data_IF_718788351435
#
_entry.id   IF_718788351435
#
_cell.length_a   1.000
_cell.length_b   1.000
_cell.length_c   1.000
_cell.angle_alpha   90.00
_cell.angle_beta   90.00
_cell.angle_gamma   90.00
#
_symmetry.space_group_name_H-M   'P 1'
#
loop_
_entity.id
_entity.type
_entity.pdbx_description
1 polymer ?
#
# COMPACT_ATOMS: atom_id res chain seq x y z
N UNK A 1 -41.70 -16.34 -0.16
CA UNK A 1 -40.10 -17.13 0.44
C UNK A 1 -39.86 -16.72 1.57
N UNK A 2 -39.74 -17.54 2.94
CA UNK A 2 -39.12 -16.89 3.96
C UNK A 2 -37.78 -16.79 4.13
N UNK A 3 -37.42 -15.63 4.62
CA UNK A 3 -35.79 -15.55 4.59
C UNK A 3 -35.22 -16.10 6.24
N UNK A 4 -34.68 -17.23 6.31
CA UNK A 4 -34.28 -17.68 7.52
C UNK A 4 -33.03 -16.32 8.00
N UNK A 5 -33.09 -15.83 8.66
CA UNK A 5 -31.86 -14.98 9.68
C UNK A 5 -31.57 -16.00 10.64
N UNK A 6 -30.85 -16.94 10.14
CA UNK A 6 -29.89 -17.67 11.51
C UNK A 6 -29.00 -16.39 12.31
N UNK A 7 -29.19 -15.69 13.09
CA UNK A 7 -28.77 -14.72 14.29
C UNK A 7 -27.51 -15.54 15.02
N UNK A 8 -26.41 -15.49 14.44
CA UNK A 8 -25.15 -16.40 15.13
C UNK A 8 -24.77 -15.36 16.78
N UNK A 9 -25.37 -16.02 17.71
CA UNK A 9 -25.21 -15.32 19.31
C UNK A 9 -23.92 -16.10 19.31
N UNK A 10 -22.79 -16.11 19.93
CA UNK A 10 -21.92 -16.63 20.48
C UNK A 10 -22.43 -16.89 22.02
N UNK A 11 -22.35 -18.04 22.40
CA UNK A 11 -22.84 -18.71 23.38
C UNK A 11 -21.30 -19.27 24.18
N UNK A 12 -21.02 -18.38 25.21
CA UNK A 12 -20.14 -18.25 26.24
C UNK A 12 -20.49 -19.64 27.37
N UNK A 13 -19.57 -20.75 27.06
CA UNK A 13 -19.81 -21.80 28.12
C UNK A 13 -19.87 -20.97 29.54
N UNK A 14 -20.85 -21.29 30.63
CA UNK A 14 -20.11 -21.13 32.10
C UNK A 14 -19.75 -22.12 32.63
N UNK A 15 -18.40 -22.07 32.80
CA UNK A 15 -17.76 -23.53 34.11
C UNK A 15 -18.60 -23.80 34.89
N UNK A 16 -18.47 -25.14 34.93
CA UNK A 16 -19.13 -26.09 35.87
C UNK A 16 -18.12 -25.33 37.28
N UNK A 17 -18.98 -25.21 38.09
CA UNK A 17 -18.38 -25.63 39.77
C UNK A 17 -18.39 -27.00 40.32
N UNK A 18 -17.24 -27.43 40.28
CA UNK A 18 -17.34 -28.73 40.72
C UNK A 18 -17.58 -28.81 42.11
N UNK A 19 -18.45 -29.28 43.02
CA UNK A 19 -18.77 -29.56 44.27
C UNK A 19 -17.98 -30.77 44.83
N UNK A 20 -17.55 -29.87 45.81
CA UNK A 20 -17.00 -31.13 46.60
C UNK A 20 -17.32 -32.17 47.23
N UNK A 21 -17.38 -33.28 47.62
CA UNK A 21 -18.37 -34.19 48.32
C UNK A 21 -17.96 -34.73 49.66
N UNK A 22 -19.74 -34.08 50.30
CA UNK A 22 -19.62 -33.99 51.38
C UNK A 22 -19.36 -35.14 52.50
N UNK A 23 -18.64 -35.10 53.19
CA UNK A 23 -18.18 -36.42 53.67
C UNK A 23 -19.21 -36.52 55.34
N UNK A 24 -19.92 -37.91 55.19
CA UNK A 24 -20.71 -38.22 56.00
C UNK A 24 -19.89 -38.49 57.59
N UNK A 25 -20.46 -37.77 58.64
CA UNK A 25 -20.30 -37.91 60.15
C UNK A 25 -20.64 -38.96 60.61
N UNK A 26 -20.09 -39.92 61.38
CA UNK A 26 -20.53 -41.26 62.26
C UNK A 26 -21.54 -40.72 63.35
N UNK A 27 -22.85 -41.76 63.02
CA UNK A 27 -23.86 -41.22 64.37
C UNK A 27 -23.50 -41.31 65.58
N UNK A 28 -24.11 -40.36 66.50
CA UNK A 28 -23.68 -39.84 67.70
C UNK A 28 -25.22 -40.41 68.67
N UNK A 29 -25.57 -41.82 68.22
CA UNK A 29 -26.11 -42.62 69.48
C UNK A 29 -25.62 -43.67 69.82
N UNK A 30 -24.83 -43.69 70.75
CA UNK A 30 -23.86 -45.22 71.33
C UNK A 30 -23.29 -45.10 72.12
N UNK A 31 -23.24 -44.31 72.85
CA UNK A 31 -22.39 -44.34 74.25
C UNK A 31 -22.90 -43.41 75.26
N UNK A 32 -24.15 -44.10 76.31
CA UNK A 32 -24.43 -43.40 77.41
C UNK A 32 -23.55 -43.38 78.59
N UNK A 33 -22.67 -42.32 78.78
CA UNK A 33 -21.49 -42.17 79.45
C UNK A 33 -21.71 -40.57 79.95
N UNK A 34 -21.95 -40.42 80.99
CA UNK A 34 -22.38 -39.24 82.51
C UNK A 34 -21.10 -38.44 82.62
N UNK A 35 -20.59 -38.01 81.72
CA UNK A 35 -19.38 -36.55 82.18
C UNK A 35 -20.01 -35.18 80.68
N UNK A 36 -20.13 -34.25 81.35
CA UNK A 36 -20.22 -33.37 80.89
C UNK A 36 -19.27 -32.59 79.89
N UNK A 37 -19.73 -32.29 78.60
CA UNK A 37 -18.76 -32.24 77.70
C UNK A 37 -18.08 -31.17 77.84
N UNK A 38 -16.88 -31.09 77.87
CA UNK A 38 -16.06 -30.29 77.92
C UNK A 38 -15.79 -29.36 76.55
N UNK A 39 -15.95 -28.44 77.13
CA UNK A 39 -16.14 -27.04 75.92
C UNK A 39 -14.89 -27.09 75.03
N UNK A 40 -15.03 -26.80 73.57
CA UNK A 40 -14.19 -26.97 72.52
C UNK A 40 -12.62 -26.10 73.01
N UNK A 41 -12.82 -25.10 73.69
CA UNK A 41 -11.94 -24.19 74.23
C UNK A 41 -10.80 -25.17 75.59
N UNK A 42 -11.76 -25.91 76.55
CA UNK A 42 -11.29 -26.52 77.44
C UNK A 42 -10.22 -27.95 76.65
N UNK A 43 -11.04 -28.54 75.84
CA UNK A 43 -10.26 -29.32 74.88
C UNK A 43 -8.94 -29.09 73.91
N UNK A 44 -9.00 -27.94 74.09
CA UNK A 44 -7.71 -27.55 73.14
C UNK A 44 -6.84 -27.00 73.62
N UNK A 45 -7.22 -26.14 75.50
CA UNK A 45 -6.46 -25.73 76.23
C UNK A 45 -5.52 -27.16 76.78
N UNK A 46 -6.09 -28.21 77.34
CA UNK A 46 -5.41 -29.41 77.50
C UNK A 46 -4.71 -30.34 76.51
N UNK A 47 -5.11 -30.35 75.55
CA UNK A 47 -4.07 -30.44 74.23
C UNK A 47 -2.81 -29.84 73.96
N UNK A 48 -2.60 -28.63 74.04
CA UNK A 48 -1.61 -27.85 74.20
C UNK A 48 -1.12 -27.65 75.43
N UNK A 49 -1.36 -27.51 76.58
CA UNK A 49 -0.63 -27.87 77.91
C UNK A 49 -0.02 -29.28 77.92
N UNK A 50 -0.32 -30.11 77.59
CA UNK A 50 0.30 -31.27 77.38
C UNK A 50 1.56 -31.33 76.73
N UNK A 51 1.79 -30.87 75.32
CA UNK A 51 2.46 -31.25 74.02
C UNK A 51 3.53 -29.97 74.48
N UNK A 52 3.08 -28.92 75.57
CA UNK A 52 4.57 -27.81 76.37
C UNK A 52 5.48 -27.76 76.15
N UNK A 53 5.74 -29.31 76.67
CA UNK A 53 7.25 -29.63 76.97
C UNK A 53 7.90 -30.00 75.87
N UNK A 54 7.22 -30.34 74.93
CA UNK A 54 7.69 -31.07 73.59
C UNK A 54 8.25 -29.96 72.48
N UNK A 55 7.43 -29.20 72.64
CA UNK A 55 7.47 -28.07 71.82
C UNK A 55 8.15 -27.19 72.15
N UNK A 56 8.46 -26.54 73.26
CA UNK A 56 9.91 -26.02 74.16
C UNK A 56 11.15 -26.95 73.72
N UNK A 57 11.14 -28.31 73.87
CA UNK A 57 12.28 -28.79 73.02
C UNK A 57 12.61 -29.12 71.63
N UNK A 58 11.57 -28.60 71.19
CA UNK A 58 11.41 -28.62 69.32
C UNK A 58 12.13 -27.00 69.01
N UNK A 59 11.27 -26.04 69.93
CA UNK A 59 11.54 -24.54 69.52
C UNK A 59 13.51 -24.34 69.88
N UNK A 60 13.79 -25.27 71.05
CA UNK A 60 15.39 -25.10 71.73
C UNK A 60 15.88 -25.46 70.58
N UNK A 61 16.25 -26.95 70.36
CA UNK A 61 16.61 -27.68 68.95
C UNK A 61 16.54 -26.52 67.48
N UNK A 62 15.80 -26.29 67.85
CA UNK A 62 15.54 -25.55 66.21
C UNK A 62 16.12 -24.24 66.39
N UNK A 63 16.42 -23.28 67.88
CA UNK A 63 17.43 -22.57 67.88
C UNK A 63 18.89 -22.49 68.28
N UNK A 64 19.01 -23.59 68.19
CA UNK A 64 20.66 -24.35 68.79
C UNK A 64 20.87 -24.42 67.43
N UNK A 65 19.79 -24.96 65.85
CA UNK A 65 20.53 -25.22 64.58
C UNK A 65 20.68 -23.98 63.68
N UNK A 66 19.31 -22.84 63.88
CA UNK A 66 19.42 -21.54 63.58
C UNK A 66 18.80 -20.22 64.54
N UNK A 67 19.37 -19.65 65.36
CA UNK A 67 18.91 -18.45 65.70
C UNK A 67 17.51 -17.58 65.44
N UNK A 68 17.66 -17.70 63.71
CA UNK A 68 17.26 -17.05 63.04
C UNK A 68 15.83 -17.43 62.47
N UNK A 69 15.41 -18.94 62.98
CA UNK A 69 14.36 -19.90 62.09
C UNK A 69 12.83 -18.98 62.62
N UNK A 70 12.56 -18.59 63.29
CA UNK A 70 11.39 -18.02 63.72
C UNK A 70 11.14 -16.35 63.47
N UNK A 71 12.14 -16.07 62.64
CA UNK A 71 11.95 -14.35 62.67
C UNK A 71 11.11 -14.38 61.34
N UNK A 72 10.26 -14.18 61.43
CA UNK A 72 9.04 -14.82 60.27
C UNK A 72 8.66 -12.96 59.73
N UNK A 73 8.87 -12.68 60.87
CA UNK A 73 8.09 -11.00 60.53
C UNK A 73 9.21 -10.09 60.18
N UNK A 74 10.37 -10.71 60.30
CA UNK A 74 11.63 -9.28 59.96
C UNK A 74 11.78 -9.97 58.59
N UNK A 75 11.94 -10.94 58.19
CA UNK A 75 12.22 -11.29 56.35
C UNK A 75 10.95 -10.84 55.98
N UNK A 76 9.53 -11.24 56.21
CA UNK A 76 8.65 -10.74 55.58
C UNK A 76 8.47 -9.61 55.07
N UNK A 77 8.90 -8.52 56.24
CA UNK A 77 9.16 -7.04 56.20
C UNK A 77 10.23 -6.75 55.23
N UNK A 78 11.37 -7.25 55.19
CA UNK A 78 12.29 -7.26 53.98
C UNK A 78 11.85 -7.43 52.76
N UNK A 79 11.05 -8.80 52.41
CA UNK A 79 10.78 -9.14 51.13
C UNK A 79 9.62 -8.17 50.44
N UNK A 80 8.45 -7.69 51.22
CA UNK A 80 7.26 -6.58 50.82
C UNK A 80 8.14 -5.13 50.70
N UNK A 81 9.40 -4.95 51.38
CA UNK A 81 10.24 -3.29 51.26
C UNK A 81 10.86 -3.79 49.89
N UNK A 82 11.39 -5.24 49.52
CA UNK A 82 12.30 -5.59 48.38
C UNK A 82 11.15 -5.32 46.96
N UNK A 83 9.93 -6.04 47.32
CA UNK A 83 8.76 -5.93 46.11
C UNK A 83 8.60 -4.15 45.96
N UNK A 84 8.12 -3.59 47.24
CA UNK A 84 7.66 -1.85 46.95
C UNK A 84 8.93 -1.59 46.21
N UNK A 85 10.44 -1.54 46.48
CA UNK A 85 11.40 -0.59 45.66
C UNK A 85 11.03 -0.74 44.24
N UNK A 86 11.25 -2.49 44.10
CA UNK A 86 11.20 -3.21 42.28
C UNK A 86 9.97 -2.68 41.89
N UNK A 87 9.02 -2.54 42.75
CA UNK A 87 7.38 -2.01 42.08
C UNK A 87 7.93 -0.26 41.98
N UNK A 88 8.17 0.14 42.58
CA UNK A 88 8.43 1.96 42.34
C UNK A 88 9.74 2.18 41.24
N UNK A 89 10.34 1.03 41.15
CA UNK A 89 11.58 1.26 40.13
C UNK A 89 10.51 1.21 38.64
N UNK A 90 9.60 0.21 38.94
CA UNK A 90 8.75 -0.29 37.51
C UNK A 90 7.98 0.61 37.14
N UNK A 91 7.53 1.05 38.16
CA UNK A 91 6.45 2.67 37.82
C UNK A 91 7.03 3.68 37.62
N UNK A 92 7.94 4.41 38.08
CA UNK A 92 9.57 4.94 37.23
C UNK A 92 9.63 4.59 35.93
N UNK A 93 10.22 3.58 35.73
CA UNK A 93 10.60 3.07 34.08
C UNK A 93 9.20 3.81 33.28
N UNK A 94 8.04 3.34 33.68
CA UNK A 94 6.79 3.42 33.07
C UNK A 94 6.68 4.50 32.71
N UNK A 95 6.55 5.62 33.77
CA UNK A 95 5.97 6.70 33.37
C UNK A 95 7.01 7.47 32.34
N UNK A 96 8.48 7.12 32.18
CA UNK A 96 9.28 7.42 31.10
C UNK A 96 9.06 7.02 29.59
N UNK A 97 8.51 5.72 29.63
CA UNK A 97 8.06 5.12 28.42
C UNK A 97 6.73 5.68 28.01
N UNK A 98 6.90 6.61 26.65
CA UNK A 98 5.09 6.68 26.24
C UNK A 98 4.83 5.55 25.67
N UNK A 99 3.45 5.62 25.66
CA UNK A 99 2.27 4.23 25.40
C UNK A 99 2.95 4.21 24.22
N UNK A 100 2.57 2.72 23.51
CA UNK A 100 2.99 2.08 22.83
C UNK A 100 1.82 2.59 21.55
N UNK A 101 0.53 2.89 21.69
CA UNK A 101 -0.37 3.17 20.93
C UNK A 101 -0.63 4.43 21.04
N UNK A 102 -0.95 5.36 21.55
CA UNK A 102 -1.68 6.11 21.70
C UNK A 102 -1.06 7.49 20.40
N UNK A 103 -0.48 7.21 19.99
CA UNK A 103 -0.19 8.42 19.25
C UNK A 103 -0.73 7.77 17.83
N UNK A 104 -1.42 6.48 17.59
CA UNK A 104 -1.93 5.75 16.39
C UNK A 104 -3.26 5.89 16.34
N UNK A 105 -3.57 5.77 18.13
CA UNK A 105 -5.17 6.24 18.01
C UNK A 105 -5.13 7.22 18.09
N UNK A 106 -4.76 8.53 18.46
CA UNK A 106 -4.71 9.66 18.26
C UNK A 106 -4.82 10.12 16.56
N UNK A 107 -4.09 9.80 15.90
CA UNK A 107 -3.84 9.65 14.22
C UNK A 107 -4.97 9.36 13.17
N UNK A 108 -5.21 7.78 13.86
CA UNK A 108 -6.62 7.05 13.63
C UNK A 108 -7.54 7.96 13.60
N UNK A 109 -7.87 8.69 14.81
CA UNK A 109 -9.04 9.20 15.29
C UNK A 109 -9.19 10.46 14.37
N UNK A 110 -8.09 11.64 14.17
CA UNK A 110 -8.29 12.29 13.23
C UNK A 110 -8.11 12.23 11.85
N UNK A 111 -7.75 11.07 11.16
CA UNK A 111 -7.51 9.85 10.25
C UNK A 111 -9.45 9.99 9.58
N UNK A 112 -10.36 9.29 10.33
CA UNK A 112 -11.96 9.24 10.50
C UNK A 112 -12.23 10.55 10.99
N UNK A 113 -12.18 11.54 11.31
CA UNK A 113 -12.87 12.57 11.35
C UNK A 113 -12.59 13.08 10.05
N UNK A 114 -11.35 13.10 8.98
CA UNK A 114 -11.48 13.67 7.70
C UNK A 114 -12.21 13.00 6.65
N UNK A 115 -12.16 11.67 7.21
CA UNK A 115 -13.17 10.53 6.16
C UNK A 115 -14.58 11.11 6.21
N UNK A 116 -15.36 11.07 7.49
CA UNK A 116 -16.40 11.79 7.77
C UNK A 116 -16.98 12.80 7.08
N UNK A 117 -15.94 14.02 7.09
CA UNK A 117 -16.15 15.39 6.10
C UNK A 117 -16.08 14.68 4.69
N UNK A 118 -15.45 13.92 4.05
CA UNK A 118 -15.80 12.93 2.37
C UNK A 118 -16.60 12.62 2.57
N UNK A 119 -17.29 11.41 3.43
CA UNK A 119 -18.59 11.28 2.99
C UNK A 119 -19.42 12.20 3.17
N UNK A 120 -20.19 13.32 4.16
CA UNK A 120 -20.42 14.03 3.92
C UNK A 120 -20.74 15.12 2.76
N UNK A 121 -19.36 14.94 2.14
CA UNK A 121 -19.52 16.19 1.23
C UNK A 121 -19.92 15.06 0.03
N UNK A 122 -20.00 13.86 -0.24
CA UNK A 122 -20.36 13.09 -1.35
C UNK A 122 -21.65 13.08 -1.21
N UNK A 123 -22.07 13.11 -0.03
CA UNK A 123 -23.87 12.98 0.01
C UNK A 123 -24.33 14.63 -0.17
N UNK A 124 -23.84 15.53 0.31
CA UNK A 124 -24.30 16.92 -0.02
C UNK A 124 -24.08 17.15 -1.68
N UNK A 125 -23.30 16.66 -2.50
CA UNK A 125 -22.71 16.27 -3.60
C UNK A 125 -23.99 15.85 -4.13
N UNK A 126 -24.39 14.39 -3.96
CA UNK A 126 -25.90 14.07 -4.42
C UNK A 126 -26.48 14.25 -3.90
N UNK A 127 -26.83 15.28 -3.00
CA UNK A 127 -28.23 15.98 -2.92
C UNK A 127 -28.07 17.25 -3.71
N UNK A 128 -27.35 17.81 -3.89
CA UNK A 128 -27.23 18.90 -5.08
C UNK A 128 -27.45 18.77 -6.28
N UNK A 129 -27.31 17.83 -6.88
CA UNK A 129 -27.31 16.85 -8.01
C UNK A 129 -28.86 16.62 -8.35
N UNK A 130 -29.37 16.47 -7.12
CA UNK A 130 -30.59 15.60 -7.44
C UNK A 130 -31.45 16.96 -6.78
N UNK A 131 -31.66 18.32 -6.37
CA UNK A 131 -32.00 19.58 -6.72
C UNK A 131 -31.52 20.02 -8.05
N UNK A 132 -30.90 19.54 -8.78
CA UNK A 132 -30.89 20.08 -9.96
C UNK A 132 -30.58 22.29 -10.05
N UNK A 133 -31.30 22.59 -10.70
CA UNK A 133 -31.21 24.23 -10.96
C UNK A 133 -31.65 25.22 -10.09
N UNK A 134 -32.39 24.32 -9.03
CA UNK A 134 -33.66 25.30 -8.21
C UNK A 134 -32.75 26.03 -7.43
N UNK A 135 -31.72 25.98 -7.22
CA UNK A 135 -30.59 27.09 -6.40
C UNK A 135 -29.39 27.73 -7.19
N UNK A 136 -29.72 27.86 -8.22
CA UNK A 136 -28.61 27.94 -9.17
C UNK A 136 -28.46 29.67 -8.65
N UNK A 137 -29.84 30.71 -8.88
CA UNK A 137 -30.07 31.78 -8.75
C UNK A 137 -29.68 32.03 -7.50
N UNK A 138 -29.22 31.49 -6.25
CA UNK A 138 -28.85 32.18 -5.05
C UNK A 138 -27.58 32.37 -5.08
N UNK A 139 -26.82 33.19 -4.38
CA UNK A 139 -25.50 33.74 -3.78
C UNK A 139 -25.15 32.63 -3.13
N UNK A 140 -23.56 32.25 -3.09
CA UNK A 140 -22.98 31.02 -2.40
C UNK A 140 -21.89 31.35 -2.02
N UNK A 141 -22.17 32.26 -0.14
CA UNK A 141 -21.31 32.87 0.41
C UNK A 141 -20.52 31.46 1.48
N UNK A 142 -18.96 31.47 0.87
CA UNK A 142 -17.82 30.68 1.92
C UNK A 142 -17.04 31.54 2.62
N UNK A 143 -17.14 31.59 3.90
CA UNK A 143 -15.95 31.78 4.81
C UNK A 143 -14.89 31.02 4.64
N UNK A 144 -13.89 32.14 5.37
CA UNK A 144 -12.67 31.63 5.61
C UNK A 144 -12.00 30.49 6.10
N UNK A 145 -13.01 29.77 7.30
CA UNK A 145 -12.63 29.17 7.68
C UNK A 145 -12.98 27.76 7.28
N UNK A 146 -14.45 27.49 6.35
CA UNK A 146 -14.92 26.59 5.16
C UNK A 146 -13.75 26.82 3.98
N UNK A 147 -12.97 27.53 4.07
CA UNK A 147 -11.96 27.41 2.59
C UNK A 147 -11.04 26.40 3.14
N UNK A 148 -10.26 27.03 4.52
CA UNK A 148 -9.66 25.91 4.86
C UNK A 148 -9.87 24.61 5.11
N UNK A 149 -10.58 24.37 5.14
CA UNK A 149 -11.75 22.78 5.76
C UNK A 149 -11.81 22.44 4.59
N UNK A 150 -11.81 23.06 3.61
CA UNK A 150 -12.43 22.61 1.80
C UNK A 150 -10.76 21.81 1.38
N UNK A 151 -9.60 23.06 1.75
CA UNK A 151 -7.93 22.41 1.71
C UNK A 151 -7.60 21.25 2.59
N UNK A 152 -8.12 21.18 3.70
CA UNK A 152 -7.63 20.39 4.30
C UNK A 152 -8.44 18.90 3.78
N UNK A 153 -9.27 18.55 3.70
CA UNK A 153 -10.05 17.64 2.99
C UNK A 153 -9.76 17.33 1.50
N UNK A 154 -9.35 18.47 0.58
CA UNK A 154 -8.94 18.07 -1.00
C UNK A 154 -7.19 17.32 -0.23
N UNK A 155 -6.13 18.10 0.58
CA UNK A 155 -5.19 17.52 1.02
C UNK A 155 -5.20 15.72 0.93
N UNK A 156 -6.13 15.53 1.99
CA UNK A 156 -6.43 14.16 2.78
C UNK A 156 -7.05 13.33 1.53
N UNK A 157 -7.77 14.28 0.52
CA UNK A 157 -8.34 13.04 -0.67
C UNK A 157 -7.15 12.77 -1.89
N UNK A 158 -6.37 13.43 -1.78
CA UNK A 158 -4.99 13.80 -2.73
C UNK A 158 -3.82 12.59 -2.00
N UNK A 159 -3.90 12.49 -1.10
CA UNK A 159 -2.70 11.42 -0.44
C UNK A 159 -3.51 10.25 -0.68
N UNK A 160 -5.01 9.89 0.01
CA UNK A 160 -5.38 8.77 -0.26
C UNK A 160 -5.50 8.31 -1.72
N UNK A 161 -5.59 9.04 -3.06
CA UNK A 161 -5.25 8.62 -4.05
C UNK A 161 -4.22 8.55 -4.50
N UNK A 162 -2.76 8.84 -3.57
CA UNK A 162 -1.52 8.57 -3.62
C UNK A 162 -1.29 7.37 -3.32
N UNK A 163 -1.58 7.11 -2.09
CA UNK A 163 -1.70 5.53 -1.34
C UNK A 163 -2.40 4.48 -2.44
N UNK A 164 -3.41 4.72 -2.33
CA UNK A 164 -4.05 3.91 -3.43
C UNK A 164 -3.18 3.72 -4.40
N UNK A 165 -2.33 4.51 -5.25
CA UNK A 165 -1.56 4.46 -6.78
C UNK A 165 -0.78 3.63 -6.08
N UNK A 166 0.01 3.61 -5.03
CA UNK A 166 0.77 2.66 -4.60
C UNK A 166 0.64 1.79 -4.61
N UNK A 167 -0.45 1.50 -3.75
CA UNK A 167 -0.81 0.14 -3.19
C UNK A 167 -1.35 -0.79 -4.65
N UNK A 168 -2.15 0.08 -5.37
CA UNK A 168 -2.20 -0.83 -7.15
C UNK A 168 -1.36 -1.27 -7.21
N UNK A 169 -0.03 -0.91 -7.18
CA UNK A 169 1.04 -0.93 -8.00
C UNK A 169 1.93 -2.16 -7.17
N UNK A 170 1.75 -2.24 -6.17
CA UNK A 170 2.19 -3.21 -5.23
C UNK A 170 1.09 -4.18 -4.79
N UNK A 171 -0.06 -4.44 -5.34
CA UNK A 171 -1.29 -5.42 -4.92
C UNK A 171 -0.81 -6.64 -5.39
N UNK A 172 -0.82 -7.55 -4.93
CA UNK A 172 -0.46 -8.95 -5.04
C UNK A 172 -0.88 -9.98 -6.33
N UNK A 173 -1.95 -9.57 -6.97
CA UNK A 173 -2.28 -9.56 -7.73
C UNK A 173 -2.02 -9.52 -9.30
N UNK A 174 -1.22 -8.21 -9.13
CA UNK A 174 -0.29 -8.23 -10.17
C UNK A 174 1.44 -8.93 -10.05
N UNK A 175 1.39 -9.61 -8.72
CA UNK A 175 2.47 -10.37 -8.15
C UNK A 175 3.89 -11.50 -9.82
N UNK A 176 3.33 -11.62 -10.89
CA UNK A 176 4.08 -12.14 -11.39
C UNK A 176 5.74 -10.82 -11.88
N UNK A 177 4.35 -10.13 -12.03
CA UNK A 177 5.17 -8.78 -12.59
C UNK A 177 6.02 -7.86 -11.51
N UNK A 178 5.61 -8.06 -10.49
CA UNK A 178 6.66 -8.02 -9.05
C UNK A 178 7.36 -8.64 -9.18
N UNK A 179 7.25 -9.83 -9.24
CA UNK A 179 8.48 -11.34 -9.08
C UNK A 179 9.64 -10.96 -10.02
N UNK A 180 9.23 -10.67 -11.72
CA UNK A 180 9.88 -10.49 -12.48
C UNK A 180 10.89 -8.78 -12.32
N UNK A 181 10.21 -7.68 -11.88
CA UNK A 181 10.65 -6.75 -10.78
C UNK A 181 11.73 -6.65 -10.26
N UNK A 182 11.69 -7.08 -8.92
CA UNK A 182 11.94 -7.74 -7.88
C UNK A 182 13.21 -8.06 -8.41
N UNK A 183 13.56 -9.25 -9.69
CA UNK A 183 15.18 -9.45 -9.74
C UNK A 183 15.85 -8.64 -10.31
N UNK A 184 15.29 -7.67 -11.00
CA UNK A 184 15.55 -7.13 -11.90
C UNK A 184 16.26 -5.42 -10.53
N UNK A 185 15.37 -5.16 -9.72
CA UNK A 185 16.21 -4.49 -8.33
C UNK A 185 16.97 -5.20 -7.86
N UNK A 186 16.82 -6.56 -7.67
CA UNK A 186 17.87 -6.51 -6.54
C UNK A 186 19.79 -6.76 -7.81
N UNK A 187 19.28 -6.98 -8.89
CA UNK A 187 20.42 -6.93 -9.53
C UNK A 187 20.89 -5.77 -10.03
N UNK A 188 20.26 -4.94 -9.96
CA UNK A 188 20.92 -3.12 -10.34
C UNK A 188 21.39 -2.82 -9.06
N UNK A 189 20.81 -3.27 -7.48
CA UNK A 189 21.51 -2.99 -6.45
C UNK A 189 22.76 -3.67 -6.09
N UNK A 190 22.67 -5.06 -7.15
CA UNK A 190 23.88 -5.41 -6.52
C UNK A 190 25.05 -5.34 -7.59
N UNK A 191 24.79 -4.79 -9.05
CA UNK A 191 25.92 -4.49 -9.54
C UNK A 191 25.99 -3.00 -9.93
N UNK A 192 25.89 -2.02 -8.80
CA UNK A 192 25.89 -0.94 -8.88
C UNK A 192 26.03 -0.51 -7.35
N UNK A 193 27.69 -0.80 -7.03
CA UNK A 193 28.09 -0.11 -5.79
C UNK A 193 27.57 1.41 -5.33
N UNK A 194 27.09 1.81 -6.02
CA UNK A 194 26.32 2.97 -5.73
C UNK A 194 25.99 3.04 -4.77
N UNK A 195 25.07 3.83 -3.82
CA UNK A 195 23.80 4.03 -2.91
C UNK A 195 23.35 5.31 -3.65
N UNK A 196 22.42 4.47 -4.77
CA UNK A 196 21.52 5.98 -5.72
C UNK A 196 20.43 6.07 -4.77
N UNK A 197 20.52 7.07 -4.07
CA UNK A 197 19.07 7.82 -3.58
C UNK A 197 18.72 8.59 -4.82
N UNK A 198 17.97 8.06 -5.41
CA UNK A 198 17.18 8.31 -6.19
C UNK A 198 16.04 9.37 -6.27
N UNK A 199 16.05 10.59 -6.34
CA UNK A 199 15.16 11.58 -5.87
C UNK A 199 13.78 11.19 -6.85
N UNK A 200 12.29 10.91 -6.81
CA UNK A 200 11.59 10.31 -7.56
C UNK A 200 10.82 11.03 -8.92
N UNK A 201 11.40 11.76 -9.09
CA UNK A 201 11.45 12.44 -10.62
C UNK A 201 12.33 11.90 -11.73
N UNK A 202 13.13 11.26 -11.70
CA UNK A 202 13.96 10.96 -12.43
C UNK A 202 13.19 9.34 -12.79
N UNK A 203 12.90 8.81 -12.30
CA UNK A 203 12.52 7.10 -12.34
C UNK A 203 11.65 7.00 -13.47
N UNK A 204 10.34 8.23 -13.50
CA UNK A 204 9.56 8.24 -14.16
C UNK A 204 9.83 8.26 -15.87
N UNK A 205 10.46 9.42 -15.77
CA UNK A 205 11.66 9.77 -17.61
C UNK A 205 12.03 9.07 -17.97
N UNK A 206 12.96 8.01 -17.33
CA UNK A 206 13.84 6.96 -17.70
C UNK A 206 12.64 5.58 -18.75
N UNK A 207 11.63 5.64 -17.95
CA UNK A 207 10.94 4.21 -17.77
C UNK A 207 9.74 4.63 -18.74
N UNK A 208 9.45 5.98 -19.05
CA UNK A 208 8.71 6.20 -20.60
C UNK A 208 9.53 6.26 -21.28
N UNK A 209 10.73 6.44 -21.25
CA UNK A 209 11.70 6.67 -22.67
C UNK A 209 12.41 5.39 -23.07
N UNK A 210 12.30 4.14 -22.07
CA UNK A 210 12.72 2.63 -22.70
C UNK A 210 11.62 2.21 -23.21
N UNK A 211 10.41 2.41 -22.42
CA UNK A 211 9.21 1.22 -23.31
C UNK A 211 8.97 1.73 -24.30
N UNK A 212 9.14 2.89 -25.12
CA UNK A 212 8.79 4.14 -26.08
C UNK A 212 10.22 3.61 -27.43
N UNK A 213 11.18 3.29 -26.97
CA UNK A 213 12.50 2.78 -27.68
C UNK A 213 12.07 1.63 -28.01
N UNK A 214 11.71 0.05 -27.04
CA UNK A 214 11.40 -1.44 -27.59
C UNK A 214 10.23 -1.19 -28.12
N UNK A 215 9.22 -0.05 -28.07
CA UNK A 215 8.25 -0.52 -29.38
C UNK A 215 8.55 -0.23 -30.80
N UNK A 216 9.71 0.59 -30.59
CA UNK A 216 10.11 1.69 -31.72
C UNK A 216 11.03 0.39 -32.83
N UNK A 217 11.78 -0.12 -31.55
CA UNK A 217 12.67 -0.87 -32.27
C UNK A 217 12.27 -2.68 -32.64
N UNK A 218 11.25 -2.52 -31.87
CA UNK A 218 10.25 -3.98 -32.58
C UNK A 218 10.08 -3.84 -34.04
N UNK A 219 9.64 -2.54 -34.04
CA UNK A 219 8.76 -1.83 -35.78
C UNK A 219 9.58 -2.37 -36.69
N UNK A 220 10.55 -1.77 -36.45
CA UNK A 220 12.15 -1.24 -37.56
C UNK A 220 12.53 -2.92 -37.72
N UNK A 221 12.49 -3.49 -36.68
CA UNK A 221 13.06 -5.36 -36.82
C UNK A 221 12.32 -6.21 -37.81
N UNK A 222 10.41 -6.13 -37.81
CA UNK A 222 9.62 -7.06 -38.73
C UNK A 222 9.63 -6.01 -39.95
N UNK A 223 9.88 -4.66 -40.16
CA UNK A 223 10.09 -3.64 -41.16
C UNK A 223 11.33 -3.85 -41.94
N UNK A 224 12.59 -4.35 -41.19
CA UNK A 224 13.56 -4.85 -42.10
C UNK A 224 13.62 -6.38 -42.23
N UNK A 225 12.92 -7.07 -41.97
CA UNK A 225 12.81 -8.66 -42.23
C UNK A 225 11.88 -8.33 -43.15
N UNK A 226 10.97 -7.94 -43.51
CA UNK A 226 9.83 -7.74 -44.71
C UNK A 226 10.92 -7.15 -46.17
N UNK A 227 12.05 -5.85 -46.13
CA UNK A 227 12.52 -5.32 -46.47
C UNK A 227 13.92 -6.29 -46.96
N UNK A 228 14.38 -6.88 -45.92
CA UNK A 228 15.49 -8.21 -46.32
C UNK A 228 15.00 -9.19 -47.22
N UNK A 229 13.37 -9.63 -47.48
CA UNK A 229 12.53 -11.12 -48.24
C UNK A 229 13.14 -10.19 -49.65
N UNK A 230 12.81 -9.16 -49.48
CA UNK A 230 11.90 -8.37 -50.67
C UNK A 230 13.44 -7.68 -51.65
N UNK A 231 14.27 -7.24 -51.09
CA UNK A 231 15.93 -7.38 -51.60
C UNK A 231 16.55 -8.75 -51.85
N UNK A 232 16.06 -9.63 -50.81
CA UNK A 232 16.82 -10.92 -51.65
C UNK A 232 16.04 -10.98 -53.00
N UNK A 233 15.20 -11.23 -52.85
CA UNK A 233 13.57 -11.31 -54.75
C UNK A 233 14.70 -10.56 -55.50
N UNK A 234 15.34 -8.93 -55.23
CA UNK A 234 15.68 -8.16 -56.35
C UNK A 234 16.88 -8.72 -56.54
N UNK A 235 17.93 -9.21 -55.81
CA UNK A 235 19.45 -9.66 -56.15
C UNK A 235 19.25 -11.19 -56.91
N UNK A 236 18.50 -11.89 -56.83
CA UNK A 236 18.01 -13.47 -57.45
C UNK A 236 17.70 -12.44 -58.55
N UNK A 237 16.72 -11.94 -59.24
CA UNK A 237 16.48 -10.90 -60.35
C UNK A 237 17.71 -10.40 -61.53
N UNK A 238 18.75 -10.04 -60.55
CA UNK A 238 20.21 -9.20 -61.40
C UNK A 238 21.01 -10.74 -61.94
N UNK A 239 20.82 -11.75 -61.66
CA UNK A 239 22.00 -12.00 -62.04
C UNK A 239 21.67 -13.35 -63.19
N UNK A 240 20.37 -13.02 -63.55
CA UNK A 240 19.43 -13.92 -65.36
C UNK A 240 20.13 -13.28 -66.10
N UNK A 241 20.57 -14.10 -67.39
CA UNK A 241 20.68 -13.32 -68.84
C UNK A 241 19.05 -13.23 -69.19
N UNK A 242 19.33 -12.33 -70.61
CA UNK A 242 18.07 -11.22 -70.85
C UNK A 242 17.42 -12.42 -71.84
N UNK A 243 17.28 -13.66 -72.01
CA UNK A 243 16.13 -14.37 -72.57
C UNK A 243 15.08 -15.14 -71.22
N UNK A 244 15.97 -15.84 -70.10
CA UNK A 244 15.15 -15.98 -68.99
C UNK A 244 14.38 -14.79 -68.28
N UNK A 245 14.53 -13.62 -68.41
CA UNK A 245 13.93 -12.01 -68.04
C UNK A 245 12.61 -12.21 -68.61
N UNK A 246 12.00 -13.11 -69.83
CA UNK A 246 11.28 -12.75 -70.88
C UNK A 246 9.82 -13.65 -70.09
N UNK A 247 10.08 -14.66 -69.71
CA UNK A 247 8.83 -15.91 -69.43
C UNK A 247 8.35 -15.23 -68.00
N UNK A 248 9.21 -15.13 -67.30
CA UNK A 248 9.08 -14.61 -65.62
C UNK A 248 7.54 -13.58 -65.53
N UNK A 249 7.80 -12.70 -66.65
CA UNK A 249 7.42 -11.26 -66.39
C UNK A 249 5.39 -11.67 -66.89
N UNK A 250 5.19 -12.60 -67.79
CA UNK A 250 3.73 -12.59 -67.68
C UNK A 250 2.68 -13.34 -66.46
N UNK A 251 3.12 -14.02 -65.74
CA UNK A 251 2.73 -14.52 -64.59
C UNK A 251 2.52 -13.76 -63.60
N UNK A 252 3.81 -13.26 -63.13
CA UNK A 252 4.37 -12.44 -62.00
C UNK A 252 3.25 -10.95 -61.77
N UNK A 253 3.19 -10.68 -63.00
CA UNK A 253 2.41 -8.90 -63.18
C UNK A 253 1.29 -9.19 -63.30
N UNK A 254 0.60 -10.47 -63.35
CA UNK A 254 -1.08 -10.69 -62.24
C UNK A 254 -1.05 -10.90 -61.70
N UNK A 255 -0.07 -11.80 -60.73
CA UNK A 255 -0.07 -11.73 -59.65
C UNK A 255 0.02 -10.57 -58.68
N UNK A 256 1.18 -9.36 -59.16
CA UNK A 256 1.25 -8.15 -58.43
C UNK A 256 -0.21 -7.54 -58.74
N UNK A 257 -0.75 -7.44 -59.94
CA UNK A 257 -1.88 -6.59 -60.37
C UNK A 257 -3.08 -7.17 -59.57
N UNK A 258 -3.10 -8.88 -59.47
CA UNK A 258 -4.20 -8.99 -58.42
C UNK A 258 -4.01 -8.60 -56.61
N UNK A 259 -2.39 -8.60 -56.70
CA UNK A 259 -2.20 -8.16 -54.92
C UNK A 259 -3.05 -7.17 -55.32
N UNK A 260 -2.64 -6.00 -56.01
CA UNK A 260 -2.79 -4.23 -55.99
C UNK A 260 -4.67 -4.03 -56.14
N UNK A 261 -4.87 -4.92 -56.75
CA UNK A 261 -6.85 -5.13 -56.78
C UNK A 261 -7.09 -5.51 -55.64
N UNK A 262 -6.47 -6.88 -55.22
CA UNK A 262 -6.64 -7.26 -53.35
C UNK A 262 -6.50 -5.90 -52.35
N UNK A 263 -5.13 -5.25 -52.45
CA UNK A 263 -5.10 -4.09 -51.09
C UNK A 263 -6.05 -3.24 -51.45
N UNK A 264 -6.73 -2.58 -53.11
CA UNK A 264 -8.02 -1.81 -53.85
C UNK A 264 -8.98 -1.64 -52.73
N UNK A 265 -9.08 -3.42 -53.19
CA UNK A 265 -10.58 -3.82 -52.61
C UNK A 265 -10.65 -3.71 -50.61
N UNK A 266 -9.62 -3.88 -50.36
CA UNK A 266 -9.63 -4.21 -48.82
C UNK A 266 -9.50 -2.57 -48.32
N UNK A 267 -8.78 -1.59 -48.98
CA UNK A 267 -9.34 -0.01 -49.14
C UNK A 267 -10.56 0.64 -49.17
N UNK A 268 -11.10 -0.42 -50.47
CA UNK A 268 -12.26 0.33 -50.21
C UNK A 268 -13.55 -0.41 -48.96
N UNK A 269 -13.19 -1.66 -48.42
CA UNK A 269 -14.06 -2.36 -47.45
C UNK A 269 -13.62 -1.39 -46.14
N UNK A 270 -12.40 -0.94 -45.71
CA UNK A 270 -12.39 0.14 -45.11
C UNK A 270 -13.02 1.34 -45.10
N UNK A 271 -13.39 2.03 -46.67
CA UNK A 271 -13.39 2.97 -47.28
C UNK A 271 -15.55 2.71 -46.20
N UNK A 272 -15.61 1.98 -46.63
CA UNK A 272 -17.32 1.60 -46.45
C UNK A 272 -17.95 1.21 -45.19
N UNK A 273 -16.71 0.26 -44.07
CA UNK A 273 -16.76 0.47 -43.00
C UNK A 273 -16.66 1.63 -42.49
N UNK A 274 -15.84 2.24 -42.58
CA UNK A 274 -15.66 4.16 -42.22
C UNK A 274 -16.92 5.06 -42.35
N UNK A 275 -17.49 5.00 -43.83
CA UNK A 275 -19.20 5.35 -43.99
C UNK A 275 -19.91 4.30 -42.96
N UNK A 276 -20.29 3.51 -42.82
CA UNK A 276 -20.87 2.75 -41.59
C UNK A 276 -20.42 3.28 -40.15
N UNK A 277 -19.25 3.10 -39.88
CA UNK A 277 -19.19 3.98 -38.69
C UNK A 277 -19.83 5.31 -38.46
N UNK A 278 -20.06 6.05 -39.73
CA UNK A 278 -20.01 7.73 -39.76
C UNK A 278 -21.49 7.35 -39.97
N UNK A 279 -22.33 6.66 -40.24
CA UNK A 279 -23.58 6.55 -40.39
C UNK A 279 -24.38 5.74 -39.37
N UNK A 280 -23.26 4.99 -38.23
CA UNK A 280 -23.49 4.54 -37.14
C UNK A 280 -23.57 4.87 -35.54
N UNK A 281 -23.19 6.17 -35.80
CA UNK A 281 -23.18 7.44 -34.72
C UNK A 281 -22.21 6.93 -33.65
N UNK A 282 -21.33 6.27 -33.43
CA UNK A 282 -20.51 6.07 -32.36
C UNK A 282 -19.52 6.94 -32.38
N UNK A 283 -19.57 7.25 -30.77
CA UNK A 283 -18.71 8.36 -30.54
C UNK A 283 -17.34 7.90 -30.20
N UNK A 284 -16.26 8.58 -30.93
CA UNK A 284 -15.24 9.76 -30.17
C UNK A 284 -14.20 10.24 -31.51
N UNK A 285 -14.85 11.86 -31.43
CA UNK A 285 -14.27 12.37 -32.08
C UNK A 285 -13.42 13.03 -31.61
N UNK A 286 -11.72 12.47 -31.40
CA UNK A 286 -11.08 13.57 -31.53
C UNK A 286 -10.95 14.16 -33.04
N UNK A 287 -11.52 15.62 -32.80
CA UNK A 287 -11.71 16.27 -33.87
C UNK A 287 -9.97 16.57 -34.60
N UNK A 288 -9.96 16.70 -35.96
CA UNK A 288 -8.39 16.69 -36.86
C UNK A 288 -8.47 18.62 -36.36
N UNK A 289 -9.88 18.76 -35.91
CA UNK A 289 -9.50 20.55 -35.42
C UNK A 289 -8.78 20.26 -34.13
N UNK A 290 -8.93 19.36 -33.22
CA UNK A 290 -8.10 19.58 -31.69
C UNK A 290 -6.85 19.17 -31.79
N UNK A 291 -6.17 18.45 -32.75
CA UNK A 291 -4.62 18.26 -33.01
C UNK A 291 -4.06 19.21 -34.02
N UNK A 292 -5.06 19.93 -34.90
CA UNK A 292 -4.90 21.39 -35.40
C UNK A 292 -4.25 22.50 -34.37
N UNK A 293 -5.59 22.79 -33.63
CA UNK A 293 -5.21 23.39 -32.21
C UNK A 293 -4.06 23.31 -30.93
N UNK A 294 -3.43 21.79 -31.03
CA UNK A 294 -2.68 21.72 -30.10
C UNK A 294 -0.94 21.78 -31.23
N UNK A 295 -1.05 21.60 -32.36
CA UNK A 295 0.35 22.31 -33.17
C UNK A 295 0.09 23.62 -33.39
N UNK A 296 -0.94 24.54 -33.08
CA UNK A 296 -0.81 25.09 -33.00
C UNK A 296 0.12 26.28 -31.71
N UNK A 297 -0.67 26.54 -30.70
CA UNK A 297 -0.21 26.40 -29.58
C UNK A 297 1.05 26.15 -29.12
N UNK A 298 1.80 24.78 -29.59
CA UNK A 298 3.28 24.15 -29.71
C UNK A 298 3.90 25.25 -30.42
N UNK A 299 3.65 25.85 -31.85
CA UNK A 299 4.69 26.95 -32.73
C UNK A 299 4.63 27.71 -31.76
N UNK A 300 3.67 28.48 -31.04
CA UNK A 300 3.50 29.69 -30.42
C UNK A 300 4.09 29.99 -29.42
N UNK A 301 4.26 28.72 -28.52
CA UNK A 301 5.12 28.56 -27.14
C UNK A 301 6.57 28.74 -27.81
N UNK A 302 7.07 27.48 -29.10
CA UNK A 302 8.04 27.76 -29.66
C UNK A 302 8.69 29.20 -30.30
N UNK A 303 7.53 30.07 -30.69
CA UNK A 303 7.85 30.90 -30.73
C UNK A 303 8.12 32.59 -29.80
N UNK A 304 7.87 31.89 -28.84
CA UNK A 304 8.24 32.03 -27.61
C UNK A 304 9.33 32.03 -26.77
N UNK A 305 10.13 31.10 -26.95
CA UNK A 305 11.57 30.37 -26.67
C UNK A 305 12.35 30.67 -27.56
N UNK A 306 12.25 31.13 -28.65
CA UNK A 306 13.04 31.76 -29.56
C UNK A 306 13.17 32.90 -30.53
N UNK A 307 12.90 33.77 -29.63
CA UNK A 307 12.96 35.17 -29.82
C UNK A 307 14.27 35.88 -30.19
N UNK A 308 14.26 36.59 -31.13
CA UNK A 308 15.75 37.17 -31.92
C UNK A 308 16.24 38.09 -30.26
N UNK A 309 16.26 37.81 -29.31
CA UNK A 309 16.67 38.39 -28.13
C UNK A 309 17.54 37.42 -27.58
N UNK A 310 16.85 36.43 -27.06
CA UNK A 310 17.14 34.65 -26.34
C UNK A 310 17.74 34.37 -27.73
N UNK A 311 17.96 34.64 -28.84
CA UNK A 311 19.20 34.24 -29.49
C UNK A 311 20.44 34.63 -29.79
N UNK A 312 20.28 36.18 -29.55
CA UNK A 312 21.32 37.02 -29.33
C UNK A 312 22.47 36.89 -27.81
N UNK A 313 21.08 36.29 -26.80
CA UNK A 313 22.12 36.16 -25.43
C UNK A 313 22.46 34.76 -25.89
N UNK A 314 21.84 33.89 -26.49
CA UNK A 314 22.46 33.02 -26.46
C UNK A 314 23.58 32.62 -27.06
N UNK A 315 23.93 33.13 -28.41
CA UNK A 315 25.11 33.95 -28.93
C UNK A 315 26.33 34.30 -27.89
N UNK A 316 25.88 35.19 -27.24
CA UNK A 316 26.87 36.36 -26.50
C UNK A 316 27.33 35.04 -24.79
N UNK A 317 26.52 34.60 -24.66
CA UNK A 317 26.67 33.21 -23.45
C UNK A 317 27.87 32.62 -24.15
N UNK A 318 27.41 31.59 -25.61
CA UNK A 318 28.47 31.36 -26.28
C UNK A 318 29.88 31.74 -26.36
N UNK A 319 29.89 33.29 -27.05
CA UNK A 319 31.15 34.32 -26.97
C UNK A 319 31.80 34.07 -25.98
N UNK A 320 31.00 34.26 -24.83
CA UNK A 320 31.96 33.96 -23.70
C UNK A 320 32.47 32.99 -22.97
N UNK A 321 31.79 31.97 -23.72
CA UNK A 321 32.27 30.61 -23.14
C UNK A 321 33.53 30.49 -24.25
N UNK A 322 33.35 30.48 -25.31
CA UNK A 322 34.86 30.64 -26.23
C UNK A 322 35.43 31.42 -25.50
N UNK A 323 35.34 32.53 -25.05
CA UNK A 323 36.50 33.63 -24.53
C UNK A 323 37.41 33.03 -23.34
N UNK A 324 36.14 32.62 -22.42
CA UNK A 324 36.89 31.69 -21.47
C UNK A 324 37.85 30.09 -21.41
N UNK A 325 37.56 29.58 -22.96
CA UNK A 325 38.07 28.92 -23.16
C UNK A 325 37.19 27.19 -22.40
N UNK A 326 36.24 27.16 -22.06
CA UNK A 326 35.52 26.28 -21.85
C UNK A 326 34.63 25.53 -23.06
N UNK A 327 34.74 26.28 -24.43
CA UNK A 327 34.34 25.41 -24.92
C UNK A 327 35.24 25.37 -26.73
N UNK A 328 36.03 24.10 -26.90
CA UNK A 328 36.37 23.90 -28.09
C UNK A 328 35.98 23.88 -29.20
N UNK A 329 36.18 24.53 -30.06
CA UNK A 329 34.99 24.67 -31.42
C UNK A 329 35.51 22.85 -32.24
N UNK A 330 34.44 22.49 -32.79
CA UNK A 330 34.37 21.24 -33.34
C UNK A 330 35.39 21.52 -34.76
N UNK A 331 36.60 20.67 -34.70
CA UNK A 331 37.65 20.70 -35.80
C UNK A 331 36.99 20.31 -37.16
#
# INVERSE_FOLDING_TARGET
>A
MSNNLKSLRLLLAKKSETSKPIVAKPSVFGDESDEEPLTASEKFEIKYSSNKSKDQRMVEKVMAEDPNAYKYDEVYDEIEKQKNVKTAEDKAKDKEKAPKYADKIILAHKKRKLEKLLVEERKFKKERASEGTEFDDKEAFVTGAYKKQIEERNKFREEIEKQDYIDSLTKVENQKMWQSGFHRILLNNLTTDEKIEIRGEEKNKFREEIEKQDYIDSLTKVENQKMWQSGFHRILLNNLTTDEKIEIRGEEKNKFREEIEKQDYIDSLTKVENQKMWQLGFLVSRTNDELHCRLEVIKEVLKQRNTENDIKNAKERYYIRLESGEVTLPV
#
